data_IF_129135225389
#
_entry.id   IF_129135225389
#
_cell.length_a   1.000
_cell.length_b   1.000
_cell.length_c   1.000
_cell.angle_alpha   90.00
_cell.angle_beta   90.00
_cell.angle_gamma   90.00
#
_symmetry.space_group_name_H-M   'P 1'
#
loop_
_entity.id
_entity.type
_entity.pdbx_description
1 polymer ?
#
# COMPACT_ATOMS: atom_id res chain seq x y z
N UNK A 1 22.35 38.84 -30.08
CA UNK A 1 21.94 37.68 -29.82
C UNK A 1 20.81 37.33 -28.31
N UNK A 2 19.45 37.64 -28.36
CA UNK A 2 18.52 37.58 -27.56
C UNK A 2 18.31 36.93 -26.91
N UNK A 3 18.86 37.20 -25.35
CA UNK A 3 18.78 36.44 -23.74
C UNK A 3 17.24 35.69 -23.95
N UNK A 4 16.75 35.82 -24.71
CA UNK A 4 14.87 35.89 -24.49
C UNK A 4 14.64 34.36 -24.99
N UNK A 5 15.58 33.55 -25.72
CA UNK A 5 15.27 32.33 -26.02
C UNK A 5 16.09 31.22 -25.34
N UNK A 6 16.86 31.82 -24.16
CA UNK A 6 17.33 30.51 -22.93
C UNK A 6 16.68 30.56 -21.90
N UNK A 7 15.48 30.96 -21.78
CA UNK A 7 13.99 31.04 -20.79
C UNK A 7 13.09 30.12 -21.14
N UNK A 8 13.09 29.93 -22.34
CA UNK A 8 11.81 28.91 -23.21
C UNK A 8 12.52 27.31 -23.26
N UNK A 9 13.73 27.68 -23.25
CA UNK A 9 14.17 25.92 -23.52
C UNK A 9 14.22 24.97 -21.83
N UNK A 10 13.97 25.98 -20.27
CA UNK A 10 14.74 25.40 -19.29
C UNK A 10 12.80 25.31 -18.65
N UNK A 11 11.86 26.03 -19.63
CA UNK A 11 10.43 25.66 -19.05
C UNK A 11 9.95 24.14 -18.92
N UNK A 12 10.26 23.57 -20.01
CA UNK A 12 10.00 22.14 -20.98
C UNK A 12 10.59 20.82 -20.43
N UNK A 13 11.82 21.10 -19.83
CA UNK A 13 12.39 19.92 -18.69
C UNK A 13 11.74 19.69 -16.93
N UNK A 14 10.68 20.42 -16.67
CA UNK A 14 9.98 20.13 -15.57
C UNK A 14 9.02 19.13 -15.38
N UNK A 15 8.39 18.63 -16.45
CA UNK A 15 7.34 17.99 -16.69
C UNK A 15 6.98 16.65 -16.32
N UNK A 16 8.26 16.03 -16.49
CA UNK A 16 8.13 14.76 -16.09
C UNK A 16 9.01 13.54 -14.95
N UNK A 17 8.55 13.92 -13.99
CA UNK A 17 8.61 13.41 -12.85
C UNK A 17 7.99 13.02 -11.77
N UNK A 18 6.38 12.52 -12.16
CA UNK A 18 5.49 11.31 -11.46
C UNK A 18 5.29 10.49 -11.96
N UNK A 19 6.24 9.47 -11.43
CA UNK A 19 6.50 7.95 -11.81
C UNK A 19 5.15 7.11 -11.69
N UNK A 20 4.57 7.44 -10.70
CA UNK A 20 3.01 6.94 -10.52
C UNK A 20 1.96 7.61 -11.24
N UNK A 21 1.44 6.57 -12.30
CA UNK A 21 0.01 7.21 -12.69
C UNK A 21 -1.26 6.49 -12.09
N UNK A 22 -1.98 7.54 -11.45
CA UNK A 22 -3.06 7.03 -10.33
C UNK A 22 -4.86 7.91 -11.12
N UNK A 23 -5.55 6.49 -11.13
CA UNK A 23 -6.71 6.83 -11.25
C UNK A 23 -7.77 6.62 -10.08
N UNK A 24 -8.44 7.22 -9.94
CA UNK A 24 -9.34 7.03 -9.13
C UNK A 24 -11.06 6.67 -9.11
N UNK A 25 -11.48 5.43 -8.55
CA UNK A 25 -11.95 4.15 -8.85
C UNK A 25 -13.20 4.63 -8.00
N UNK A 26 -13.18 4.44 -6.81
CA UNK A 26 -14.46 4.94 -6.46
C UNK A 26 -13.95 5.78 -4.72
N UNK A 27 -15.08 6.35 -4.09
CA UNK A 27 -14.68 7.98 -3.04
C UNK A 27 -15.99 7.33 -2.62
N UNK A 28 -15.95 7.37 -1.13
CA UNK A 28 -17.21 7.50 0.21
C UNK A 28 -16.36 8.07 1.48
N UNK A 29 -17.63 8.17 1.67
CA UNK A 29 -17.97 8.50 3.54
C UNK A 29 -18.40 8.07 4.12
N UNK A 30 -18.19 7.04 5.14
CA UNK A 30 -18.13 6.66 6.56
C UNK A 30 -17.86 6.92 7.62
N UNK A 31 -18.58 5.94 9.09
CA UNK A 31 -18.12 6.15 10.37
C UNK A 31 -16.54 5.76 10.93
N UNK A 32 -15.64 5.89 9.90
CA UNK A 32 -14.42 5.41 9.62
C UNK A 32 -13.64 6.61 8.78
N UNK A 33 -14.45 7.41 8.10
CA UNK A 33 -13.72 9.27 7.53
C UNK A 33 -14.37 8.51 5.87
N UNK A 34 -13.49 9.00 5.57
CA UNK A 34 -12.92 8.96 3.59
C UNK A 34 -12.38 7.69 3.30
N UNK A 35 -13.06 6.86 2.44
CA UNK A 35 -12.45 5.79 2.34
C UNK A 35 -12.33 6.13 0.69
N UNK A 36 -11.61 5.62 0.27
CA UNK A 36 -11.01 6.77 -1.71
C UNK A 36 -10.25 5.07 -2.22
N UNK A 37 -10.53 4.37 -3.43
CA UNK A 37 -9.97 3.53 -4.09
C UNK A 37 -9.25 3.91 -5.59
N UNK A 38 -7.80 3.54 -5.73
CA UNK A 38 -7.19 4.32 -6.72
C UNK A 38 -6.83 3.14 -7.40
N UNK A 39 -6.69 2.63 -8.97
CA UNK A 39 -5.49 2.25 -9.61
C UNK A 39 -4.49 2.90 -9.92
N UNK A 40 -2.97 2.30 -9.49
CA UNK A 40 -2.32 2.70 -9.52
C UNK A 40 -0.41 2.09 -10.31
N UNK A 41 -0.43 2.36 -11.38
CA UNK A 41 0.73 2.26 -12.31
C UNK A 41 1.76 2.41 -12.23
N UNK A 42 2.85 2.22 -11.72
CA UNK A 42 4.27 2.57 -11.41
C UNK A 42 5.06 1.92 -12.79
N UNK A 43 5.30 3.22 -13.08
CA UNK A 43 6.32 3.64 -14.74
C UNK A 43 7.74 3.25 -14.49
N UNK A 44 8.13 2.85 -13.30
CA UNK A 44 9.45 2.74 -12.96
C UNK A 44 10.04 2.10 -12.85
N UNK A 45 9.82 1.09 -12.50
CA UNK A 45 9.82 -0.82 -12.34
C UNK A 45 9.89 -1.62 -13.82
N UNK A 46 10.72 -2.23 -13.59
CA UNK A 46 10.56 -3.24 -15.35
C UNK A 46 9.46 -4.33 -15.02
N UNK A 47 8.67 -4.24 -13.84
CA UNK A 47 7.69 -5.22 -13.87
C UNK A 47 5.85 -4.41 -13.73
N UNK A 48 6.05 -3.20 -14.18
CA UNK A 48 4.70 -2.49 -14.57
C UNK A 48 3.80 -2.63 -13.09
N UNK A 49 4.21 -2.78 -12.15
CA UNK A 49 3.48 -3.29 -10.93
C UNK A 49 1.86 -2.93 -10.55
N UNK A 50 0.75 -2.83 -11.66
CA UNK A 50 -0.01 -2.44 -11.40
C UNK A 50 -0.95 -3.24 -9.90
N UNK A 51 -1.79 -1.93 -9.18
CA UNK A 51 -2.06 -2.29 -7.93
C UNK A 51 -3.47 -1.80 -7.42
N UNK A 52 -4.00 -2.38 -6.60
CA UNK A 52 -5.45 -1.43 -6.71
C UNK A 52 -4.92 -1.03 -4.79
N UNK A 53 -4.72 0.37 -4.78
CA UNK A 53 -4.55 1.37 -3.82
C UNK A 53 -6.16 1.87 -2.73
N UNK A 54 -6.21 1.53 -1.57
CA UNK A 54 -7.10 2.10 -0.71
C UNK A 54 -6.59 2.95 0.25
N UNK A 55 -7.44 4.28 0.31
CA UNK A 55 -6.71 5.33 1.18
C UNK A 55 -7.61 5.78 2.45
N UNK A 56 -7.88 5.29 3.52
CA UNK A 56 -8.23 5.80 4.23
C UNK A 56 -8.11 7.13 5.28
N UNK A 57 -8.95 7.77 4.98
CA UNK A 57 -8.52 9.25 5.47
C UNK A 57 -7.09 9.66 4.78
N UNK A 58 -6.26 10.29 5.77
CA UNK A 58 -4.86 10.26 5.38
C UNK A 58 -3.76 9.66 6.56
N UNK A 59 -4.30 8.29 7.01
CA UNK A 59 -4.38 7.66 8.42
C UNK A 59 -3.69 6.00 7.88
N UNK A 60 -4.29 5.71 7.02
CA UNK A 60 -3.91 4.27 6.56
C UNK A 60 -3.90 4.07 4.96
N UNK A 61 -2.94 3.50 4.36
CA UNK A 61 -3.33 3.13 2.79
C UNK A 61 -3.02 1.40 2.87
N UNK A 62 -3.30 1.08 1.72
CA UNK A 62 -4.01 -0.67 1.42
C UNK A 62 -3.72 -0.69 0.17
N UNK A 63 -2.10 -1.45 0.02
CA UNK A 63 -2.00 -2.05 -1.71
C UNK A 63 -2.08 -3.17 -1.89
N UNK A 64 -2.91 -3.80 -3.13
CA UNK A 64 -3.60 -4.91 -3.57
C UNK A 64 -2.54 -5.49 -4.51
N UNK A 65 -1.62 -6.37 -4.35
CA UNK A 65 -0.99 -6.90 -5.62
C UNK A 65 -1.21 -7.80 -6.05
N UNK A 66 -0.64 -8.81 -6.66
CA UNK A 66 -0.85 -9.99 -7.77
C UNK A 66 -0.92 -10.94 -6.49
N UNK A 67 -0.06 -10.66 -6.02
CA UNK A 67 0.40 -11.70 -5.01
C UNK A 67 0.47 -11.63 -3.37
N UNK A 68 0.07 -10.19 -3.08
CA UNK A 68 -0.14 -9.81 -1.56
C UNK A 68 -1.32 -8.86 -1.18
N UNK A 69 -1.73 -8.87 -0.44
CA UNK A 69 -2.18 -7.62 0.32
C UNK A 69 -1.44 -6.86 1.67
N UNK A 70 -0.91 -5.41 1.49
CA UNK A 70 -0.45 -4.78 2.46
C UNK A 70 -1.11 -3.54 2.90
N UNK A 71 -1.01 -3.13 4.50
CA UNK A 71 -1.03 -2.19 4.79
C UNK A 71 -0.05 -1.24 5.76
N UNK A 72 -0.63 0.16 5.41
CA UNK A 72 0.63 0.55 6.10
C UNK A 72 -0.28 1.60 6.81
N UNK A 73 0.26 2.36 8.08
CA UNK A 73 -0.04 3.39 8.52
C UNK A 73 0.67 4.45 8.67
N UNK A 74 0.02 6.08 8.74
CA UNK A 74 1.09 7.37 9.04
C UNK A 74 1.73 7.02 9.86
N UNK A 75 1.21 6.64 11.38
CA UNK A 75 1.82 6.77 12.99
C UNK A 75 3.20 5.70 12.38
N UNK A 76 3.10 4.72 11.85
CA UNK A 76 4.00 3.51 12.15
C UNK A 76 5.00 3.18 11.02
N UNK A 77 5.40 4.13 10.25
CA UNK A 77 5.80 4.29 8.94
C UNK A 77 6.65 3.33 8.49
N UNK A 78 7.20 2.90 9.87
CA UNK A 78 8.63 1.67 9.81
C UNK A 78 7.73 0.33 9.96
N UNK A 79 6.95 0.27 9.61
CA UNK A 79 6.18 -1.43 9.76
C UNK A 79 4.96 -1.36 8.39
N UNK A 80 5.24 -2.60 8.27
CA UNK A 80 4.26 -3.42 6.67
C UNK A 80 3.24 -4.43 7.77
N UNK A 81 2.22 -4.35 7.10
CA UNK A 81 1.05 -5.25 7.88
C UNK A 81 0.73 -5.68 6.68
N UNK A 82 1.23 -7.33 6.70
CA UNK A 82 1.03 -8.48 5.19
C UNK A 82 -0.22 -8.77 5.77
N UNK A 83 -1.26 -8.92 4.80
CA UNK A 83 -2.48 -10.10 5.29
C UNK A 83 -2.26 -10.85 5.59
N UNK A 84 -2.75 -12.20 6.52
CA UNK A 84 -1.97 -13.38 6.74
C UNK A 84 -3.59 -14.45 6.83
N UNK A 85 -3.03 -15.20 6.05
CA UNK A 85 -3.98 -16.49 5.75
C UNK A 85 -4.09 -17.51 6.93
N UNK A 86 -2.76 -18.03 7.37
CA UNK A 86 -2.58 -18.94 7.96
C UNK A 86 -3.58 -18.76 9.58
N UNK A 87 -2.97 -19.70 10.47
CA UNK A 87 -3.32 -19.89 11.81
C UNK A 87 -2.10 -19.05 12.78
N UNK A 88 -2.76 -18.24 13.41
CA UNK A 88 -1.23 -17.56 14.17
C UNK A 88 -0.84 -18.31 15.46
N UNK A 89 0.65 -19.12 15.29
CA UNK A 89 0.87 -20.01 16.00
C UNK A 89 0.49 -19.33 17.59
N UNK A 90 -0.30 -20.62 18.53
CA UNK A 90 -0.37 -19.71 19.86
C UNK A 90 0.51 -19.14 20.69
N UNK A 91 1.97 -19.74 20.83
CA UNK A 91 3.02 -18.89 20.52
C UNK A 91 3.69 -17.66 20.39
N UNK A 92 2.96 -16.82 19.44
CA UNK A 92 3.18 -16.48 18.41
C UNK A 92 1.69 -15.10 18.09
N UNK A 93 0.61 -15.88 19.20
CA UNK A 93 -0.88 -14.24 19.05
C UNK A 93 -0.12 -13.07 20.35
N UNK A 94 1.05 -12.55 19.83
CA UNK A 94 1.60 -11.50 20.10
C UNK A 94 1.18 -10.06 19.46
N UNK A 95 0.40 -9.27 19.81
CA UNK A 95 0.12 -7.93 19.09
C UNK A 95 1.42 -7.01 18.15
N UNK A 96 2.40 -7.59 18.83
CA UNK A 96 3.95 -7.34 18.25
C UNK A 96 3.94 -7.79 16.68
N UNK A 97 3.70 -9.04 16.57
CA UNK A 97 3.52 -9.75 15.21
C UNK A 97 2.11 -10.14 14.58
N UNK A 98 1.29 -9.99 15.20
CA UNK A 98 0.18 -10.16 14.60
C UNK A 98 -0.94 -9.44 14.94
N UNK A 99 -1.38 -8.28 14.07
CA UNK A 99 -2.75 -7.69 14.42
C UNK A 99 -3.86 -8.39 13.79
N UNK A 100 -4.67 -8.53 14.69
CA UNK A 100 -5.65 -9.30 14.35
C UNK A 100 -6.88 -8.24 13.38
N UNK A 101 -7.91 -8.78 12.24
CA UNK A 101 -8.68 -7.30 11.33
C UNK A 101 -9.37 -6.44 12.11
N UNK A 102 -9.63 -5.38 11.97
CA UNK A 102 -10.08 -4.66 12.82
C UNK A 102 -12.05 -4.61 11.92
N UNK A 103 -12.76 -4.13 12.06
CA UNK A 103 -14.00 -3.73 11.33
C UNK A 103 -13.83 -3.39 10.36
N UNK A 104 -12.75 -2.03 10.54
CA UNK A 104 -12.50 -0.91 9.61
C UNK A 104 -11.37 -1.59 8.38
N UNK A 105 -11.18 -2.66 9.07
CA UNK A 105 -9.69 -3.33 7.87
C UNK A 105 -10.67 -4.15 6.89
N UNK A 106 -11.74 -4.94 7.75
CA UNK A 106 -12.62 -5.72 6.96
C UNK A 106 -13.20 -4.92 5.88
N UNK A 107 -14.28 -3.91 6.46
CA UNK A 107 -14.46 -3.45 5.43
C UNK A 107 -13.77 -2.73 4.44
N UNK A 108 -12.57 -2.42 4.29
CA UNK A 108 -11.74 -2.29 3.12
C UNK A 108 -11.20 -3.16 2.49
N UNK A 109 -10.95 -4.35 3.19
CA UNK A 109 -10.99 -5.22 2.39
C UNK A 109 -12.36 -5.89 1.28
N UNK A 110 -13.00 -6.06 2.07
CA UNK A 110 -14.27 -6.82 0.99
C UNK A 110 -14.76 -5.97 0.30
N UNK A 111 -14.58 -4.63 0.01
CA UNK A 111 -14.87 -3.39 -1.04
C UNK A 111 -13.63 -3.35 -2.27
N UNK A 112 -12.43 -3.54 -1.42
CA UNK A 112 -11.16 -3.91 -2.57
C UNK A 112 -11.37 -5.23 -3.40
N UNK A 113 -12.07 -6.10 -2.76
CA UNK A 113 -12.50 -7.45 -3.26
C UNK A 113 -13.39 -7.76 -4.52
N UNK A 114 -14.47 -6.35 -4.11
CA UNK A 114 -15.66 -6.55 -5.09
C UNK A 114 -14.96 -5.36 -5.98
N UNK A 115 -13.93 -4.74 -5.67
CA UNK A 115 -13.39 -3.58 -7.03
C UNK A 115 -12.65 -4.52 -8.28
N UNK A 116 -11.97 -5.11 -7.52
CA UNK A 116 -10.64 -6.40 -7.62
C UNK A 116 -11.86 -7.20 -9.09
N UNK A 117 -13.10 -7.36 -8.21
CA UNK A 117 -13.58 -8.21 -9.27
C UNK A 117 -14.72 -7.57 -10.83
N UNK A 118 -15.21 -6.02 -10.43
CA UNK A 118 -15.17 -5.30 -11.24
C UNK A 118 -14.38 -4.40 -12.18
N UNK A 119 -13.25 -4.67 -11.91
CA UNK A 119 -12.08 -4.44 -12.83
C UNK A 119 -11.63 -5.58 -13.80
N UNK A 120 -11.86 -6.99 -13.35
CA UNK A 120 -11.64 -8.35 -13.66
C UNK A 120 -10.18 -8.60 -13.58
N UNK A 121 -9.70 -8.13 -12.21
CA UNK A 121 -8.05 -8.93 -11.80
C UNK A 121 -8.44 -9.86 -11.34
N UNK A 122 -9.12 -10.91 -11.98
CA UNK A 122 -9.05 -12.49 -10.85
C UNK A 122 -7.30 -12.93 -10.17
N UNK A 123 -6.33 -12.57 -10.91
CA UNK A 123 -4.85 -13.24 -10.98
C UNK A 123 -4.56 -12.14 -9.83
N UNK A 124 -5.58 -11.52 -8.77
CA UNK A 124 -4.96 -10.64 -7.29
C UNK A 124 -5.12 -11.72 -6.15
N UNK A 125 -4.28 -11.31 -5.47
CA UNK A 125 -4.76 -12.04 -3.72
C UNK A 125 -6.13 -11.16 -3.34
N UNK A 126 -6.80 -12.49 -3.17
CA UNK A 126 -8.18 -12.03 -2.51
C UNK A 126 -8.30 -12.02 -0.60
N UNK A 127 -8.87 -11.26 -0.25
CA UNK A 127 -8.43 -11.32 1.24
C UNK A 127 -9.37 -12.45 1.80
N UNK A 128 -10.08 -12.90 1.10
CA UNK A 128 -10.98 -14.41 1.49
C UNK A 128 -10.04 -15.10 2.64
N UNK A 129 -10.47 -15.78 3.87
CA UNK A 129 -9.87 -16.42 4.49
C UNK A 129 -8.48 -16.27 5.89
N UNK A 130 -8.46 -14.70 5.81
CA UNK A 130 -7.60 -14.06 6.16
C UNK A 130 -8.24 -13.41 7.26
N UNK A 131 -7.51 -13.76 8.62
CA UNK A 131 -7.74 -13.48 9.91
C UNK A 131 -6.84 -12.45 10.97
N UNK A 132 -5.62 -11.81 10.13
CA UNK A 132 -4.71 -10.74 10.77
C UNK A 132 -4.04 -10.41 9.87
N UNK A 133 -3.22 -9.37 9.72
CA UNK A 133 -2.05 -8.80 9.47
C UNK A 133 -1.02 -9.30 9.71
N UNK A 134 0.21 -9.94 9.55
CA UNK A 134 1.59 -9.99 9.87
C UNK A 134 2.42 -8.36 9.96
N UNK A 135 3.35 -8.56 11.02
CA UNK A 135 4.13 -6.93 10.92
C UNK A 135 5.43 -7.32 10.36
N UNK A 136 5.56 -6.47 9.72
CA UNK A 136 6.99 -6.77 9.49
C UNK A 136 7.81 -5.28 9.60
N UNK A 137 8.89 -5.10 10.02
CA UNK A 137 9.65 -4.23 10.12
C UNK A 137 10.18 -3.72 8.49
N UNK A 138 9.99 -2.61 7.93
CA UNK A 138 10.69 -1.80 7.55
C UNK A 138 11.71 -0.79 7.37
N UNK A 139 12.85 -1.66 7.32
CA UNK A 139 14.03 -0.24 7.57
C UNK A 139 14.02 0.57 6.37
N UNK A 140 13.40 1.57 6.18
CA UNK A 140 13.42 2.91 5.07
C UNK A 140 14.78 3.37 5.03
N UNK A 141 15.48 3.23 5.96
CA UNK A 141 16.97 3.88 5.95
C UNK A 141 18.25 3.03 5.88
N UNK A 142 17.95 1.41 5.39
CA UNK A 142 18.49 0.59 5.55
C UNK A 142 18.58 0.04 7.19
N UNK A 143 19.59 -1.24 7.42
CA UNK A 143 19.75 -1.94 8.45
C UNK A 143 20.70 -1.21 9.66
N UNK A 144 20.35 -0.72 10.70
CA UNK A 144 21.42 -0.28 11.51
C UNK A 144 22.55 -0.59 11.42
N UNK A 145 23.80 -0.06 11.18
CA UNK A 145 25.14 -0.04 10.53
C UNK A 145 26.02 -0.82 11.58
N UNK A 146 25.17 -0.60 12.83
CA UNK A 146 26.31 -1.35 14.42
C UNK A 146 25.10 -1.63 15.26
N UNK A 147 24.11 -2.68 14.57
CA UNK A 147 23.57 -3.19 15.75
C UNK A 147 23.46 -4.67 15.24
N UNK A 148 24.22 -5.55 15.96
CA UNK A 148 24.34 -6.88 15.75
C UNK A 148 22.71 -7.21 15.93
N UNK A 149 22.22 -8.16 15.33
CA UNK A 149 21.12 -8.53 15.61
C UNK A 149 21.41 -9.93 16.32
N UNK A 150 21.05 -10.03 17.67
CA UNK A 150 21.57 -11.27 18.55
C UNK A 150 19.46 -11.55 18.58
N UNK A 151 19.64 -13.31 17.65
CA UNK A 151 18.46 -14.26 18.10
C UNK A 151 18.10 -14.21 19.33
N UNK A 152 17.27 -14.34 19.94
CA UNK A 152 16.87 -14.97 21.20
C UNK A 152 16.66 -16.76 21.02
#
# INVERSE_FOLDING_TARGET
MRKEHLILLCSVLFLHSCSVNRTLIERQRNQHGSLKFYTEVDLKEDRHRKKLVAKVNNSAYYSFYPDKIVKHTREEKQLIYTLFFEQIPKEMDDPKYYQKLSAKDSLVLSKGDRILDSLQWQNYQRPHGASAFQIEVNFYHGYPKNEKFRPY
#
